data_IF_117291064106
#
_entry.id   IF_117291064106
#
_cell.length_a   1.000
_cell.length_b   1.000
_cell.length_c   1.000
_cell.angle_alpha   90.00
_cell.angle_beta   90.00
_cell.angle_gamma   90.00
#
_symmetry.space_group_name_H-M   'P 1'
#
loop_
_entity.id
_entity.type
_entity.pdbx_description
1 polymer ?
#
# COMPACT_ATOMS: atom_id res chain seq x y z
N UNK A 1 -64.82 -4.18 16.13
CA UNK A 1 -64.88 -4.56 14.93
C UNK A 1 -64.46 -3.74 13.88
N UNK A 2 -63.35 -4.23 13.17
CA UNK A 2 -62.94 -3.81 12.25
C UNK A 2 -63.95 -3.48 10.68
N UNK A 3 -63.85 -2.79 9.76
CA UNK A 3 -62.58 -3.31 8.57
C UNK A 3 -62.11 -1.86 7.60
N UNK A 4 -60.47 -2.82 7.87
CA UNK A 4 -59.59 -3.11 6.38
C UNK A 4 -60.03 -1.76 5.40
N UNK A 5 -58.46 -1.36 5.27
CA UNK A 5 -57.59 -1.17 3.66
C UNK A 5 -58.14 0.36 2.90
N UNK A 6 -57.18 0.91 2.82
CA UNK A 6 -56.51 1.10 1.43
C UNK A 6 -55.07 1.69 1.43
N UNK A 7 -53.99 0.38 0.93
CA UNK A 7 -53.10 1.08 0.38
C UNK A 7 -52.38 2.26 0.41
N UNK A 8 -50.94 2.28 0.77
CA UNK A 8 -50.12 2.82 -0.40
C UNK A 8 -48.50 2.20 -0.09
N UNK A 9 -48.31 1.40 -0.75
CA UNK A 9 -46.82 0.25 -1.29
C UNK A 9 -46.03 1.68 -1.19
N UNK A 10 -44.38 1.89 -0.29
CA UNK A 10 -43.25 2.16 -0.83
C UNK A 10 -42.56 1.07 -0.88
N UNK A 11 -42.12 0.64 -1.09
CA UNK A 11 -41.29 -0.87 -1.41
C UNK A 11 -39.82 -0.04 -1.78
N UNK A 12 -38.46 -0.25 -1.13
CA UNK A 12 -37.41 0.03 -2.28
C UNK A 12 -37.02 1.40 -1.73
N UNK A 13 -35.87 1.56 -0.86
CA UNK A 13 -34.28 2.22 -1.24
C UNK A 13 -33.53 1.52 0.32
N UNK A 14 -33.08 0.38 -0.14
CA UNK A 14 -32.23 -0.06 0.61
C UNK A 14 -31.02 -1.11 0.17
N UNK A 15 -31.47 -0.80 -1.34
CA UNK A 15 -29.88 -1.68 -2.42
C UNK A 15 -28.67 -0.76 -2.22
N UNK A 16 -27.80 -0.27 -1.71
CA UNK A 16 -26.46 -0.35 -2.20
C UNK A 16 -24.87 0.18 -1.19
N UNK A 17 -25.42 -0.99 0.04
CA UNK A 17 -24.41 -1.18 1.18
C UNK A 17 -23.96 -2.42 1.41
N UNK A 18 -24.13 -3.45 0.15
CA UNK A 18 -23.83 -4.98 0.50
C UNK A 18 -23.03 -5.42 -0.86
N UNK A 19 -21.63 -5.01 -0.40
CA UNK A 19 -20.88 -6.45 -1.46
C UNK A 19 -19.20 -5.82 -1.61
N UNK A 20 -18.86 -5.09 -0.86
CA UNK A 20 -17.23 -4.75 -0.23
C UNK A 20 -16.76 -5.90 0.17
N UNK A 21 -17.92 -6.92 1.13
CA UNK A 21 -17.44 -7.66 2.24
C UNK A 21 -16.44 -8.89 2.44
N UNK A 22 -15.74 -9.26 0.88
CA UNK A 22 -14.88 -10.30 1.05
C UNK A 22 -13.61 -9.99 0.91
N UNK A 23 -12.40 -8.94 0.55
CA UNK A 23 -11.16 -9.04 0.17
C UNK A 23 -10.78 -7.49 0.89
N UNK A 24 -10.71 -7.39 2.45
CA UNK A 24 -9.86 -5.95 2.66
C UNK A 24 -8.54 -6.28 3.08
N UNK A 25 -7.42 -5.72 2.57
CA UNK A 25 -6.29 -5.66 3.01
C UNK A 25 -5.66 -4.43 3.50
N UNK A 26 -4.51 -4.75 4.79
CA UNK A 26 -4.13 -3.71 5.24
C UNK A 26 -3.08 -3.90 5.10
N UNK A 27 -1.82 -2.66 4.73
CA UNK A 27 -0.93 -2.55 4.01
C UNK A 27 0.30 -1.85 5.00
N UNK A 28 1.11 -1.97 5.33
CA UNK A 28 2.05 -0.61 5.38
C UNK A 28 2.96 0.13 4.62
N UNK A 29 3.50 0.98 5.06
CA UNK A 29 4.49 1.89 4.45
C UNK A 29 5.74 2.06 4.93
N UNK A 30 7.15 1.58 4.76
CA UNK A 30 8.31 1.34 5.74
C UNK A 30 9.39 1.90 4.62
N UNK A 31 10.02 2.99 5.02
CA UNK A 31 11.62 3.20 4.96
C UNK A 31 11.82 4.68 5.82
N UNK A 32 13.30 5.13 5.27
CA UNK A 32 13.43 6.61 6.42
C UNK A 32 12.46 7.28 6.37
N UNK A 33 12.63 8.24 6.88
CA UNK A 33 12.13 9.49 6.87
C UNK A 33 12.35 10.54 5.52
N UNK A 34 11.69 11.13 5.08
CA UNK A 34 11.65 12.26 3.85
C UNK A 34 11.48 11.51 2.74
N UNK A 35 11.51 10.24 2.84
CA UNK A 35 11.84 8.98 1.25
C UNK A 35 10.23 9.23 0.10
N UNK A 36 9.32 10.24 1.26
CA UNK A 36 8.05 10.52 0.32
C UNK A 36 7.12 9.53 0.62
N UNK A 37 6.57 8.49 1.64
CA UNK A 37 5.67 7.57 2.00
C UNK A 37 4.70 8.20 1.91
N UNK A 38 4.04 9.00 2.84
CA UNK A 38 3.02 9.94 2.96
C UNK A 38 2.67 10.64 1.45
N UNK A 39 3.51 11.03 0.96
CA UNK A 39 3.32 11.78 -0.65
C UNK A 39 2.55 10.86 -1.61
N UNK A 40 3.68 9.41 -1.65
CA UNK A 40 3.03 8.28 -2.54
C UNK A 40 1.51 8.39 -1.96
N UNK A 41 0.96 7.93 -0.55
CA UNK A 41 -0.03 7.37 -0.31
C UNK A 41 -1.63 8.37 -0.76
N UNK A 42 -0.96 9.85 -0.65
CA UNK A 42 -1.72 10.79 -1.10
C UNK A 42 -2.06 10.93 -2.67
N UNK A 43 -0.87 10.80 -3.28
CA UNK A 43 -0.97 10.74 -4.84
C UNK A 43 -1.52 9.43 -5.16
N UNK A 44 -1.46 8.40 -4.56
CA UNK A 44 -2.37 7.34 -4.60
C UNK A 44 -4.05 7.31 -4.33
N UNK A 45 -4.31 8.20 -3.48
CA UNK A 45 -5.76 7.96 -2.67
C UNK A 45 -6.23 9.75 -3.35
N UNK A 46 -5.67 10.02 -3.69
CA UNK A 46 -5.91 11.91 -3.82
C UNK A 46 -5.72 12.30 -5.14
N UNK A 47 -4.41 11.76 -5.58
CA UNK A 47 -4.02 12.27 -6.62
C UNK A 47 -3.54 13.54 -6.80
N UNK A 48 -3.03 14.01 -5.26
CA UNK A 48 -2.70 15.09 -5.08
C UNK A 48 -1.15 15.18 -4.78
N UNK A 49 -0.08 16.52 -4.83
CA UNK A 49 1.14 16.34 -4.08
C UNK A 49 1.39 17.65 -3.47
N UNK A 50 1.86 17.75 -2.65
CA UNK A 50 2.51 19.08 -1.96
C UNK A 50 3.66 19.21 -2.14
N UNK A 51 4.46 19.99 -2.90
CA UNK A 51 5.79 20.07 -2.42
C UNK A 51 6.43 20.72 -0.68
N UNK A 52 5.71 21.00 -0.01
CA UNK A 52 5.94 21.60 1.13
C UNK A 52 6.49 19.88 1.77
N UNK A 53 7.19 20.08 2.34
CA UNK A 53 8.04 18.94 3.37
C UNK A 53 7.09 18.93 4.95
N UNK A 54 5.85 18.28 4.89
CA UNK A 54 4.93 18.27 6.22
C UNK A 54 6.10 17.08 7.03
N UNK A 55 6.21 17.19 8.26
CA UNK A 55 7.23 16.00 8.86
C UNK A 55 5.30 15.44 9.85
N UNK A 56 5.44 13.93 8.93
CA UNK A 56 4.45 13.26 9.40
C UNK A 56 3.98 12.63 11.12
N UNK A 57 3.74 13.30 11.85
CA UNK A 57 3.90 12.97 13.51
C UNK A 57 2.84 11.84 13.45
N UNK A 58 3.07 10.98 14.27
CA UNK A 58 2.58 9.61 14.61
C UNK A 58 1.73 8.70 12.98
N UNK A 59 1.06 8.21 13.19
CA UNK A 59 0.18 6.93 12.20
C UNK A 59 -0.89 7.96 11.67
N UNK A 60 -1.17 7.78 10.37
CA UNK A 60 -2.06 8.09 9.56
C UNK A 60 -2.55 6.94 8.37
N UNK A 61 -3.59 6.64 7.83
CA UNK A 61 -3.71 6.04 7.47
C UNK A 61 -4.64 6.51 6.09
N UNK A 62 -4.78 5.76 4.93
CA UNK A 62 -6.10 6.03 3.88
C UNK A 62 -6.73 4.72 3.61
N UNK A 63 -7.71 4.48 2.79
CA UNK A 63 -8.25 3.40 2.11
C UNK A 63 -8.53 4.25 1.01
N UNK A 64 -8.43 2.89 0.05
CA UNK A 64 -9.06 3.46 -1.47
C UNK A 64 -9.33 1.73 -1.60
N UNK A 65 -10.67 1.78 -2.52
CA UNK A 65 -10.83 0.47 -3.61
C UNK A 65 -10.50 0.34 -4.98
N UNK A 66 -9.97 -0.80 -4.90
CA UNK A 66 -9.05 -0.98 -6.20
C UNK A 66 -10.13 -2.06 -6.86
N UNK A 67 -10.40 -2.30 -8.16
CA UNK A 67 -10.35 -3.01 -8.95
C UNK A 67 -9.53 -3.73 -9.82
N UNK A 68 -8.84 -5.01 -9.19
CA UNK A 68 -7.84 -5.60 -9.77
C UNK A 68 -8.73 -6.65 -10.56
N UNK A 69 -8.14 -7.26 -11.91
CA UNK A 69 -8.47 -8.32 -12.16
C UNK A 69 -7.21 -9.64 -12.03
N UNK A 70 -7.63 -10.82 -11.60
CA UNK A 70 -7.21 -11.45 -11.07
C UNK A 70 -6.25 -12.45 -12.99
N UNK A 71 -5.20 -13.47 -12.17
CA UNK A 71 -4.79 -14.44 -13.77
C UNK A 71 -6.16 -14.93 -14.02
N UNK A 72 -6.78 -15.41 -13.80
CA UNK A 72 -8.15 -15.94 -14.49
C UNK A 72 -9.13 -15.10 -15.07
N UNK A 73 -8.64 -14.00 -15.26
CA UNK A 73 -9.39 -12.55 -15.93
C UNK A 73 -10.77 -12.39 -15.01
N UNK A 74 -10.62 -12.88 -14.05
CA UNK A 74 -11.93 -12.03 -13.37
C UNK A 74 -11.86 -11.07 -12.22
N UNK A 75 -12.52 -10.01 -12.61
CA UNK A 75 -12.60 -8.76 -11.72
C UNK A 75 -13.18 -8.83 -10.61
N UNK A 76 -12.45 -9.07 -9.60
CA UNK A 76 -12.18 -8.30 -7.79
C UNK A 76 -12.53 -6.81 -7.31
N UNK A 77 -13.36 -6.33 -7.17
CA UNK A 77 -13.22 -5.24 -6.20
C UNK A 77 -12.69 -5.69 -4.62
N UNK A 78 -11.42 -4.80 -4.53
CA UNK A 78 -10.70 -5.05 -2.78
C UNK A 78 -10.63 -3.23 -2.20
N UNK A 79 -10.59 -3.25 -0.87
CA UNK A 79 -10.17 -2.16 0.03
C UNK A 79 -8.99 -2.42 0.57
N UNK A 80 -7.89 -1.61 -0.57
CA UNK A 80 -6.64 -1.26 0.37
C UNK A 80 -6.59 -0.33 1.72
N UNK A 81 -6.43 -0.38 2.93
CA UNK A 81 -6.21 0.15 4.13
C UNK A 81 -4.54 0.04 4.35
N UNK A 82 -4.38 1.54 4.33
CA UNK A 82 -3.15 1.69 3.74
C UNK A 82 -2.19 2.71 5.43
N UNK A 83 -1.48 1.95 6.06
CA UNK A 83 -0.67 2.97 7.27
C UNK A 83 0.23 3.32 6.75
N UNK A 84 0.39 4.76 7.20
CA UNK A 84 1.86 5.72 7.15
C UNK A 84 2.48 5.89 8.24
N UNK A 85 3.06 5.30 8.20
CA UNK A 85 3.99 5.92 9.91
C UNK A 85 5.12 6.95 9.30
N UNK A 86 5.01 7.88 10.36
CA UNK A 86 5.88 9.18 10.29
C UNK A 86 7.20 8.32 10.32
N UNK A 87 8.74 8.52 9.61
CA UNK A 87 9.65 8.18 9.49
C UNK A 87 10.61 8.41 11.23
N UNK A 88 10.15 9.10 12.29
CA UNK A 88 10.60 9.08 13.52
C UNK A 88 9.97 8.48 14.62
N UNK A 89 8.93 7.75 14.01
CA UNK A 89 7.82 6.25 15.34
C UNK A 89 9.39 6.34 15.81
N UNK A 90 9.75 6.72 17.15
CA UNK A 90 11.28 6.42 17.34
C UNK A 90 11.52 5.00 18.64
N UNK A 91 11.01 3.87 18.23
CA UNK A 91 10.76 2.58 18.87
C UNK A 91 10.48 1.50 17.79
N UNK A 92 11.26 0.46 18.21
CA UNK A 92 11.18 -0.72 17.26
C UNK A 92 9.95 -1.83 17.69
N UNK A 93 9.58 -1.68 18.65
CA UNK A 93 8.14 -2.20 19.23
C UNK A 93 7.27 -1.49 18.72
N UNK A 94 6.94 -0.15 18.74
CA UNK A 94 5.71 0.44 18.00
C UNK A 94 5.70 0.29 16.88
N UNK A 95 6.77 -0.07 15.94
CA UNK A 95 6.52 -0.26 14.29
C UNK A 95 6.35 -1.68 14.37
N UNK A 96 6.69 -2.47 15.46
CA UNK A 96 6.16 -4.09 15.75
C UNK A 96 4.89 -4.03 15.48
N UNK A 97 4.15 -3.46 16.16
CA UNK A 97 2.62 -3.40 16.28
C UNK A 97 1.78 -2.80 15.08
N UNK A 98 2.58 -1.80 14.60
CA UNK A 98 2.35 -1.65 13.50
C UNK A 98 2.05 -2.47 11.99
N UNK A 99 3.32 -3.27 11.91
CA UNK A 99 3.71 -4.11 11.13
C UNK A 99 2.50 -5.68 11.48
N UNK A 100 1.93 -5.61 12.41
CA UNK A 100 1.31 -7.01 12.92
C UNK A 100 0.00 -7.12 12.00
N UNK A 101 -0.16 -8.12 11.71
CA UNK A 101 -1.19 -8.29 10.82
C UNK A 101 -1.03 -7.41 9.66
N UNK A 102 -0.11 -6.89 9.05
CA UNK A 102 -0.48 -6.37 7.94
C UNK A 102 -0.26 -7.69 6.73
N UNK A 103 -1.63 -7.41 5.84
CA UNK A 103 -1.38 -8.29 4.37
C UNK A 103 -0.10 -8.47 3.71
N UNK A 104 0.38 -6.98 3.71
CA UNK A 104 1.44 -6.47 2.54
C UNK A 104 2.16 -5.14 3.06
N UNK A 105 2.87 -5.22 2.74
CA UNK A 105 3.90 -3.75 2.84
C UNK A 105 4.86 -3.26 1.39
N UNK A 106 4.94 -1.84 1.79
CA UNK A 106 5.76 -1.18 0.30
C UNK A 106 6.63 -0.48 1.50
N UNK A 107 7.99 -0.48 0.86
CA UNK A 107 9.01 -0.28 0.94
C UNK A 107 9.52 0.66 0.45
N UNK A 108 9.79 1.93 0.97
CA UNK A 108 10.13 3.06 -0.12
C UNK A 108 11.51 3.67 0.09
N UNK A 109 12.46 3.88 -0.87
CA UNK A 109 13.67 4.93 -0.30
C UNK A 109 13.60 5.68 -1.47
N UNK A 110 14.42 6.50 -1.40
CA UNK A 110 14.95 8.21 -2.16
C UNK A 110 15.60 7.86 -3.28
N UNK A 111 15.42 8.02 -4.22
CA UNK A 111 16.73 7.36 -5.16
C UNK A 111 17.85 8.62 -5.21
N UNK A 112 17.63 10.09 -4.60
CA UNK A 112 18.80 11.07 -4.47
C UNK A 112 19.32 11.27 -2.98
N UNK A 113 19.14 9.91 -2.13
CA UNK A 113 19.80 9.72 -1.25
C UNK A 113 20.26 8.65 -0.64
N UNK A 114 21.36 7.67 -1.09
CA UNK A 114 22.06 6.70 -1.26
C UNK A 114 21.55 6.01 0.13
N UNK A 115 21.89 6.91 1.59
CA UNK A 115 21.93 6.32 3.03
C UNK A 115 20.30 5.72 3.24
N UNK A 116 19.54 6.36 2.18
CA UNK A 116 18.05 5.38 2.36
C UNK A 116 17.99 3.94 1.59
N UNK A 117 18.46 3.82 0.91
CA UNK A 117 18.97 2.65 -0.02
C UNK A 117 19.44 1.53 0.65
N UNK A 118 20.63 2.11 1.07
CA UNK A 118 20.99 1.32 2.23
C UNK A 118 20.38 0.80 3.42
N UNK A 119 19.36 1.49 3.84
CA UNK A 119 18.57 1.16 5.05
C UNK A 119 17.49 0.34 4.59
N UNK A 120 17.36 -0.31 3.47
CA UNK A 120 16.32 -1.13 2.31
C UNK A 120 16.55 -2.73 3.12
N UNK A 121 17.42 -3.08 3.61
CA UNK A 121 17.79 -4.47 4.25
C UNK A 121 16.75 -4.64 5.32
N UNK A 122 17.41 -3.83 6.19
CA UNK A 122 16.73 -3.50 7.95
C UNK A 122 15.66 -3.37 7.83
N UNK A 123 14.90 -2.65 6.85
CA UNK A 123 13.12 -2.45 6.44
C UNK A 123 12.84 -3.83 6.23
N UNK A 124 13.56 -4.05 5.45
CA UNK A 124 12.62 -5.70 4.66
C UNK A 124 12.57 -6.58 5.79
N UNK A 125 13.91 -7.16 6.15
CA UNK A 125 14.04 -8.11 7.40
C UNK A 125 12.97 -7.72 8.39
N UNK A 126 13.16 -6.51 9.18
CA UNK A 126 11.83 -5.94 10.05
C UNK A 126 10.65 -6.54 9.53
N UNK A 127 10.71 -6.10 8.46
CA UNK A 127 9.05 -6.76 7.80
C UNK A 127 8.79 -8.17 7.61
N UNK A 128 10.02 -9.04 7.59
CA UNK A 128 9.54 -10.28 7.28
C UNK A 128 9.58 -10.97 8.41
N UNK A 129 10.48 -10.37 9.66
CA UNK A 129 10.27 -10.91 11.22
C UNK A 129 8.84 -11.19 11.51
N UNK A 130 7.61 -10.44 10.96
CA UNK A 130 6.57 -9.91 11.54
C UNK A 130 5.48 -10.67 10.42
N UNK A 131 5.93 -10.64 9.42
CA UNK A 131 4.54 -10.54 8.06
C UNK A 131 5.62 -11.85 7.25
N UNK A 132 6.33 -13.22 7.56
CA UNK A 132 7.15 -13.82 6.48
C UNK A 132 6.51 -13.88 5.31
N UNK A 133 4.97 -14.06 5.40
CA UNK A 133 4.81 -14.62 3.91
C UNK A 133 4.31 -13.45 3.44
N UNK A 134 4.04 -11.65 3.75
CA UNK A 134 3.23 -11.62 2.78
C UNK A 134 4.05 -10.74 2.10
N UNK A 135 3.46 -10.10 0.54
CA UNK A 135 3.90 -9.80 -0.29
C UNK A 135 4.71 -8.23 -0.08
N UNK A 136 5.68 -7.63 -0.84
CA UNK A 136 6.54 -7.19 -0.77
C UNK A 136 6.67 -6.11 -1.90
N UNK A 137 6.47 -4.63 -2.50
CA UNK A 137 7.09 -3.98 -3.03
C UNK A 137 7.82 -3.06 -2.52
N UNK A 138 8.78 -2.74 -3.63
CA UNK A 138 10.15 -2.09 -3.54
C UNK A 138 9.66 -0.94 -4.15
N UNK A 139 9.68 0.60 -3.75
CA UNK A 139 9.40 1.84 -4.34
C UNK A 139 10.56 2.92 -4.51
N UNK A 140 11.43 2.88 -5.96
CA UNK A 140 12.59 3.88 -5.77
C UNK A 140 12.08 5.30 -6.24
N UNK A 141 11.32 5.94 -4.80
CA UNK A 141 10.85 7.40 -5.15
C UNK A 141 11.80 8.61 -5.99
N UNK A 142 10.67 9.17 -6.20
CA UNK A 142 11.38 10.56 -6.29
C UNK A 142 12.60 10.56 -7.73
N UNK A 143 12.06 9.22 -8.62
CA UNK A 143 12.53 9.83 -10.04
C UNK A 143 12.94 10.84 -11.33
N UNK A 144 11.33 11.82 -10.62
CA UNK A 144 11.42 12.88 -11.13
C UNK A 144 12.69 13.90 -11.35
N UNK A 145 13.57 13.64 -10.08
CA UNK A 145 14.87 14.23 -9.87
C UNK A 145 16.32 13.67 -10.47
N UNK A 146 15.46 13.97 -11.79
CA UNK A 146 17.11 13.18 -12.61
C UNK A 146 18.24 13.84 -12.75
N UNK A 147 18.34 14.99 -12.11
CA UNK A 147 19.84 15.30 -12.22
C UNK A 147 20.31 15.10 -10.76
N UNK A 148 19.18 14.65 -9.45
CA UNK A 148 19.90 14.47 -8.60
C UNK A 148 20.18 13.10 -8.12
N UNK A 149 20.01 12.07 -9.34
CA UNK A 149 19.85 10.77 -8.68
C UNK A 149 21.44 10.74 -8.44
N UNK A 150 21.10 9.94 -7.16
CA UNK A 150 22.48 8.88 -6.64
C UNK A 150 22.23 7.79 -6.33
N UNK A 151 21.15 7.13 -6.80
CA UNK A 151 20.87 5.50 -7.15
C UNK A 151 20.99 5.40 -8.05
N UNK A 152 21.48 4.65 -9.07
CA UNK A 152 21.24 4.36 -10.22
C UNK A 152 20.05 3.31 -10.32
N UNK A 153 19.32 2.79 -11.20
CA UNK A 153 18.27 1.49 -11.60
C UNK A 153 19.02 0.17 -10.95
N UNK A 154 20.41 0.21 -11.15
CA UNK A 154 20.89 -1.60 -11.35
C UNK A 154 20.73 -2.13 -9.72
N UNK A 155 21.21 -1.41 -8.94
CA UNK A 155 20.78 -2.05 -7.32
C UNK A 155 19.40 -1.97 -6.95
N UNK A 156 18.53 -1.28 -7.10
CA UNK A 156 17.81 -1.84 -7.36
C UNK A 156 16.45 -2.85 -7.78
N UNK A 157 17.12 -3.32 -8.74
CA UNK A 157 17.32 -4.87 -9.49
C UNK A 157 17.52 -5.54 -8.66
N UNK A 158 18.93 -5.50 -8.01
CA UNK A 158 19.54 -6.12 -7.55
C UNK A 158 18.52 -6.42 -6.24
N UNK A 159 18.04 -5.47 -5.38
CA UNK A 159 17.24 -5.85 -4.34
C UNK A 159 15.93 -6.81 -4.81
N UNK A 160 15.13 -6.60 -6.04
CA UNK A 160 14.30 -7.25 -6.43
C UNK A 160 14.41 -8.50 -6.17
N UNK A 161 15.49 -9.14 -6.49
CA UNK A 161 15.89 -10.50 -6.79
C UNK A 161 16.24 -11.09 -5.83
N UNK A 162 16.94 -10.12 -4.85
CA UNK A 162 17.90 -10.88 -3.31
C UNK A 162 16.40 -10.54 -2.55
N UNK A 163 15.49 -9.66 -2.46
CA UNK A 163 14.36 -9.91 -1.38
C UNK A 163 13.13 -10.63 -2.06
N UNK A 164 12.95 -11.15 -3.66
CA UNK A 164 11.96 -11.77 -3.95
C UNK A 164 10.79 -11.10 -4.26
N UNK A 165 10.85 -9.54 -4.16
CA UNK A 165 9.75 -8.53 -3.90
C UNK A 165 9.79 -7.59 -5.47
N UNK A 166 8.55 -7.36 -5.93
CA UNK A 166 8.44 -6.57 -7.17
C UNK A 166 9.33 -4.95 -6.88
N UNK A 167 9.45 -4.68 -7.61
CA UNK A 167 10.37 -3.48 -7.50
C UNK A 167 9.34 -2.26 -8.63
N UNK A 168 9.12 -1.04 -8.61
CA UNK A 168 8.87 0.13 -9.37
C UNK A 168 9.70 1.38 -8.65
N UNK A 169 9.82 2.02 -10.17
CA UNK A 169 10.49 3.53 -10.08
C UNK A 169 9.32 4.24 -9.99
N UNK A 170 9.30 5.11 -8.92
CA UNK A 170 8.11 5.72 -8.79
C UNK A 170 8.32 7.81 -8.45
N UNK A 171 7.71 8.31 -8.88
CA UNK A 171 7.30 9.45 -8.81
C UNK A 171 6.34 9.52 -7.56
N UNK A 172 5.94 10.36 -6.66
CA UNK A 172 4.78 10.80 -5.85
C UNK A 172 4.83 12.07 -6.85
N UNK A 173 5.46 12.81 -7.33
CA UNK A 173 5.43 14.29 -8.09
C UNK A 173 4.18 14.08 -9.12
N UNK A 174 4.61 13.28 -10.22
CA UNK A 174 4.59 13.32 -11.41
C UNK A 174 3.25 11.96 -11.24
N UNK A 175 2.78 10.78 -10.38
CA UNK A 175 2.58 10.17 -10.25
C UNK A 175 2.97 8.76 -10.94
N UNK A 176 3.60 9.08 -11.71
CA UNK A 176 5.01 7.70 -12.59
C UNK A 176 4.74 6.43 -11.32
N UNK A 177 4.43 5.41 -12.01
CA UNK A 177 3.96 4.27 -11.29
C UNK A 177 3.13 3.88 -10.10
N UNK A 178 2.60 4.95 -9.64
CA UNK A 178 2.02 5.29 -8.04
C UNK A 178 1.27 3.85 -8.12
N UNK A 179 0.14 4.29 -8.75
CA UNK A 179 -0.95 3.31 -9.11
C UNK A 179 -0.43 1.92 -9.53
N UNK A 180 0.08 2.05 -10.40
CA UNK A 180 0.93 0.61 -10.69
C UNK A 180 1.47 -0.42 -9.76
N UNK A 181 2.29 0.51 -8.52
CA UNK A 181 2.47 -0.18 -7.14
C UNK A 181 1.54 -0.79 -6.46
N UNK A 182 0.72 0.09 -5.97
CA UNK A 182 -0.57 -0.20 -5.59
C UNK A 182 -1.62 -1.28 -5.35
N UNK A 183 -1.56 -0.88 -7.35
CA UNK A 183 -2.69 -2.10 -8.28
C UNK A 183 -1.88 -3.88 -8.03
N UNK A 184 -0.57 -3.48 -8.06
CA UNK A 184 0.18 -5.04 -8.43
C UNK A 184 -0.04 -5.29 -6.60
N UNK A 185 0.04 -4.83 -5.92
CA UNK A 185 0.39 -5.79 -4.81
C UNK A 185 -1.25 -6.12 -4.15
N UNK A 186 -2.19 -5.26 -4.53
CA UNK A 186 -3.50 -5.99 -4.54
C UNK A 186 -4.02 -7.32 -5.50
N UNK A 187 -3.36 -7.49 -6.76
CA UNK A 187 -3.33 -7.99 -7.20
C UNK A 187 -2.85 -9.58 -6.70
N UNK A 188 -1.51 -9.31 -6.31
CA UNK A 188 -0.57 -10.90 -5.39
C UNK A 188 -1.72 -11.44 -3.60
N UNK A 189 -1.96 -10.15 -3.29
CA UNK A 189 -3.58 -10.73 -2.55
C UNK A 189 -4.79 -11.23 -2.61
N UNK A 190 -5.13 -10.49 -3.79
CA UNK A 190 -6.43 -11.63 -4.27
C UNK A 190 -6.01 -12.77 -4.80
N UNK A 191 -4.92 -12.98 -5.89
CA UNK A 191 -4.42 -14.40 -6.62
C UNK A 191 -4.21 -15.46 -5.17
N UNK A 192 -3.47 -14.73 -4.17
CA UNK A 192 -3.17 -15.74 -2.80
C UNK A 192 -4.43 -16.14 -1.75
N UNK A 193 -5.05 -14.88 -1.57
CA UNK A 193 -6.28 -15.48 -0.75
C UNK A 193 -7.18 -16.82 -1.88
N UNK A 194 -7.52 -16.41 -3.18
CA UNK A 194 -8.24 -17.72 -4.04
C UNK A 194 -7.98 -19.00 -3.77
N UNK A 195 -6.41 -18.77 -4.05
CA UNK A 195 -4.90 -19.94 -3.61
C UNK A 195 -5.50 -20.76 -2.45
N UNK A 196 -6.14 -20.46 -2.02
CA UNK A 196 -6.00 -20.91 -0.08
C UNK A 196 -4.82 -20.76 0.29
N UNK A 197 -4.19 -20.01 -0.05
CA UNK A 197 -2.84 -19.50 0.81
C UNK A 197 -3.10 -18.18 1.24
N UNK A 198 -3.68 -18.83 2.67
CA UNK A 198 -3.74 -17.91 3.57
C UNK A 198 -2.54 -17.65 4.59
N UNK A 199 -2.19 -15.51 4.18
CA UNK A 199 -1.15 -15.55 4.94
C UNK A 199 -1.60 -15.79 6.68
N UNK A 200 -1.13 -16.96 7.01
CA UNK A 200 -0.87 -17.50 8.43
C UNK A 200 -0.51 -16.35 9.10
N UNK A 201 -1.58 -15.42 10.10
CA UNK A 201 -1.64 -14.41 11.17
C UNK A 201 -0.24 -14.72 12.01
#
# INVERSE_FOLDING_TARGET
>A
MAPNQSSSKTENDSKGENDLGEYKYRLVLLGEAAVGKTSLLRRYTENTFDSEYKQTLGTTFAAKDVAVENEAGEKTEVRLVVWDMGGQSTYRELRRQYMKGAAGGIIVYDVTRPETFMAMNNWFESFRDICPNSPVIICANKIDLKEERMVPVEPGIMLRDWFQADYYETSAKTGEAVDSAFRRIAKILVDRTRTGKEPQM
#
